data_IF_789950660523
#
_entry.id   IF_789950660523
#
_cell.length_a   1.000
_cell.length_b   1.000
_cell.length_c   1.000
_cell.angle_alpha   90.00
_cell.angle_beta   90.00
_cell.angle_gamma   90.00
#
_symmetry.space_group_name_H-M   'P 1'
#
loop_
_entity.id
_entity.type
_entity.pdbx_description
1 polymer ?
#
# COMPACT_ATOMS: atom_id res chain seq x y z
N UNK A 1 17.01 -6.79 5.67
CA UNK A 1 18.61 -7.38 4.96
C UNK A 1 19.55 -6.00 5.52
N UNK A 2 18.86 -5.14 5.85
CA UNK A 2 20.10 -4.01 5.95
C UNK A 2 20.91 -4.40 7.05
N UNK A 3 20.77 -5.06 8.24
CA UNK A 3 21.78 -5.05 8.94
C UNK A 3 22.81 -6.11 9.06
N UNK A 4 22.20 -7.28 7.92
CA UNK A 4 23.35 -8.60 7.70
C UNK A 4 24.02 -8.31 6.39
N UNK A 5 23.74 -7.60 5.90
CA UNK A 5 23.82 -6.76 4.07
C UNK A 5 25.39 -5.93 4.79
N UNK A 6 25.03 -5.03 6.26
CA UNK A 6 26.06 -3.54 6.68
C UNK A 6 26.96 -4.60 7.56
N UNK A 7 26.69 -5.66 7.68
CA UNK A 7 28.08 -6.22 8.32
C UNK A 7 28.76 -6.96 7.22
N UNK A 8 28.29 -7.40 6.52
CA UNK A 8 28.85 -8.19 4.99
C UNK A 8 29.50 -6.54 4.46
N UNK A 9 29.29 -5.80 4.20
CA UNK A 9 29.57 -4.37 3.18
C UNK A 9 30.79 -3.53 4.27
N UNK A 10 30.53 -3.69 6.01
CA UNK A 10 30.99 -3.11 6.48
C UNK A 10 32.32 -4.11 7.09
N UNK A 11 32.19 -5.05 7.30
CA UNK A 11 33.20 -5.97 7.75
C UNK A 11 34.02 -6.73 7.00
N UNK A 12 32.95 -7.20 6.13
CA UNK A 12 34.07 -8.39 5.04
C UNK A 12 34.16 -7.99 3.98
N UNK A 13 33.21 -6.83 3.29
CA UNK A 13 33.75 -6.24 1.86
C UNK A 13 34.79 -4.74 2.36
N UNK A 14 34.81 -4.27 3.36
CA UNK A 14 35.39 -2.75 3.80
C UNK A 14 37.34 -3.36 3.18
N UNK A 15 38.18 -4.18 3.23
CA UNK A 15 39.37 -4.46 2.86
C UNK A 15 39.06 -4.66 1.53
N UNK A 16 38.21 -4.38 1.02
CA UNK A 16 38.37 -5.30 -0.98
C UNK A 16 37.86 -4.31 -1.99
N UNK A 17 37.08 -3.23 -0.96
CA UNK A 17 36.77 -1.88 -1.63
C UNK A 17 37.53 -1.44 -3.01
N UNK A 18 38.38 -1.40 -3.00
CA UNK A 18 39.45 -0.37 -3.62
C UNK A 18 40.65 -2.02 -4.38
N UNK A 19 40.50 -2.78 -4.29
CA UNK A 19 41.48 -4.36 -4.54
C UNK A 19 40.40 -4.89 -5.18
N UNK A 20 39.65 -4.60 -5.98
CA UNK A 20 38.86 -6.60 -6.48
C UNK A 20 39.47 -6.64 -7.88
N UNK A 21 40.07 -8.21 -7.56
CA UNK A 21 40.64 -8.44 -8.70
C UNK A 21 39.79 -9.88 -8.82
N UNK A 22 40.06 -10.52 -10.23
CA UNK A 22 38.86 -11.65 -10.32
C UNK A 22 39.22 -12.82 -9.49
N UNK A 23 39.67 -12.85 -8.22
CA UNK A 23 40.80 -13.79 -7.56
C UNK A 23 39.47 -13.20 -6.27
N UNK A 24 39.85 -12.04 -5.99
CA UNK A 24 39.04 -11.94 -4.41
C UNK A 24 37.43 -12.20 -4.56
N UNK A 25 37.03 -12.04 -6.12
CA UNK A 25 35.54 -11.61 -6.40
C UNK A 25 35.50 -13.26 -6.58
N UNK A 26 36.16 -14.15 -6.99
CA UNK A 26 35.84 -15.76 -6.69
C UNK A 26 35.35 -16.11 -5.52
N UNK A 27 36.53 -15.75 -4.65
CA UNK A 27 36.72 -16.28 -3.30
C UNK A 27 35.72 -16.02 -2.26
N UNK A 28 35.05 -14.48 -2.58
CA UNK A 28 34.15 -13.96 -2.20
C UNK A 28 32.47 -14.50 -2.67
N UNK A 29 32.17 -14.86 -3.63
CA UNK A 29 31.36 -15.59 -4.38
C UNK A 29 30.63 -14.25 -5.14
N UNK A 30 31.50 -12.67 -5.45
CA UNK A 30 31.10 -12.00 -6.03
C UNK A 30 30.31 -10.61 -4.85
N UNK A 31 30.24 -11.32 -3.36
CA UNK A 31 29.57 -10.24 -2.17
C UNK A 31 30.92 -9.21 -2.28
N UNK A 32 31.58 -9.08 -2.28
CA UNK A 32 32.56 -7.73 -2.41
C UNK A 32 33.16 -6.88 -3.69
N UNK A 33 32.22 -7.52 -5.03
CA UNK A 33 32.73 -6.92 -5.98
C UNK A 33 32.85 -5.26 -5.96
N UNK A 34 33.79 -4.29 -6.87
CA UNK A 34 33.58 -2.90 -6.40
C UNK A 34 32.69 -1.86 -7.06
N UNK A 35 31.83 -2.75 -8.18
CA UNK A 35 30.69 -2.10 -9.15
C UNK A 35 29.70 -2.66 -8.68
N UNK A 36 28.93 -3.83 -8.21
CA UNK A 36 27.81 -3.87 -7.61
C UNK A 36 27.80 -5.11 -6.26
N UNK A 37 28.33 -4.80 -5.27
CA UNK A 37 28.50 -5.63 -3.95
C UNK A 37 27.15 -6.46 -3.53
N UNK A 38 27.31 -6.61 -2.43
CA UNK A 38 25.98 -7.30 -1.73
C UNK A 38 26.23 -6.02 -0.27
N UNK A 39 25.47 -4.64 -0.50
CA UNK A 39 25.31 -3.57 0.35
C UNK A 39 24.07 -3.81 0.76
N UNK A 40 23.63 -3.17 2.16
CA UNK A 40 22.20 -2.71 2.31
C UNK A 40 21.47 -2.02 1.82
N UNK A 41 22.27 -0.96 0.81
CA UNK A 41 21.53 -0.26 0.19
C UNK A 41 21.33 -0.38 -1.55
N UNK A 42 21.28 -1.83 -1.52
CA UNK A 42 21.43 -2.48 -3.39
C UNK A 42 20.41 -3.14 -3.80
N UNK A 43 19.90 -3.43 -4.74
CA UNK A 43 18.39 -3.74 -5.24
C UNK A 43 19.04 -5.35 -5.49
N UNK A 44 18.34 -6.40 -4.95
CA UNK A 44 18.53 -7.24 -5.39
C UNK A 44 17.59 -7.30 -6.71
N UNK A 45 16.42 -7.15 -7.03
CA UNK A 45 16.19 -6.99 -8.44
C UNK A 45 14.88 -6.08 -8.30
N UNK A 46 14.34 -5.77 -9.65
CA UNK A 46 13.05 -4.87 -9.52
C UNK A 46 12.10 -5.25 -10.31
N UNK A 47 10.95 -5.45 -9.49
CA UNK A 47 9.92 -6.14 -9.91
C UNK A 47 8.97 -4.97 -10.76
N UNK A 48 8.58 -5.09 -12.07
CA UNK A 48 7.24 -4.18 -12.42
C UNK A 48 6.80 -5.19 -12.97
N UNK A 49 5.30 -4.95 -12.68
CA UNK A 49 4.14 -5.38 -12.97
C UNK A 49 2.96 -4.71 -12.80
N UNK A 50 2.05 -4.62 -14.49
CA UNK A 50 1.24 -4.50 -15.11
C UNK A 50 -0.01 -5.90 -15.11
N UNK A 51 -1.47 -5.15 -14.72
CA UNK A 51 -2.14 -6.04 -13.89
C UNK A 51 -3.57 -5.38 -14.40
N UNK A 52 -4.66 -6.44 -15.18
CA UNK A 52 -5.92 -5.60 -15.42
C UNK A 52 -7.09 -6.94 -15.17
N UNK A 53 -8.26 -6.06 -15.57
CA UNK A 53 -9.78 -7.06 -15.07
C UNK A 53 -10.38 -5.92 -16.04
N UNK A 54 -11.22 -6.54 -17.34
CA UNK A 54 -12.24 -5.83 -18.14
C UNK A 54 -13.41 -5.50 -17.22
N UNK A 55 -14.09 -6.52 -16.69
CA UNK A 55 -15.25 -6.48 -16.19
C UNK A 55 -14.86 -7.37 -14.49
N UNK A 56 -15.71 -6.15 -13.46
CA UNK A 56 -15.45 -6.41 -12.20
C UNK A 56 -17.11 -5.72 -11.66
N UNK A 57 -18.33 -6.46 -11.60
CA UNK A 57 -19.25 -6.31 -11.24
C UNK A 57 -19.56 -5.51 -9.81
N UNK A 58 -20.13 -4.76 -9.45
CA UNK A 58 -20.68 -5.00 -7.82
C UNK A 58 -22.02 -3.96 -8.41
N UNK A 59 -22.73 -3.91 -6.48
CA UNK A 59 -24.14 -3.12 -6.50
C UNK A 59 -24.00 -2.43 -5.46
N UNK A 60 -24.83 -1.93 -5.23
CA UNK A 60 -25.36 -0.55 -4.32
C UNK A 60 -26.60 -0.58 -4.09
N UNK A 61 -27.13 -0.93 -2.59
CA UNK A 61 -28.31 -0.65 -2.51
C UNK A 61 -28.80 0.32 -0.88
N UNK A 62 -29.45 1.21 -1.41
CA UNK A 62 -29.56 2.41 -0.26
C UNK A 62 -31.40 2.12 0.20
N UNK A 63 -31.47 2.62 1.73
CA UNK A 63 -32.67 3.16 1.82
C UNK A 63 -32.13 4.80 2.79
N UNK A 64 -33.70 5.34 2.37
CA UNK A 64 -33.50 6.75 2.79
C UNK A 64 -35.34 6.91 3.23
N UNK A 65 -35.42 7.11 4.20
CA UNK A 65 -36.57 7.07 5.28
C UNK A 65 -36.56 8.75 6.02
N UNK A 66 -37.65 9.80 5.33
CA UNK A 66 -37.53 10.75 5.97
C UNK A 66 -39.17 10.97 6.16
N UNK A 67 -39.35 10.75 7.41
CA UNK A 67 -40.48 10.67 8.39
C UNK A 67 -41.18 12.69 8.24
N UNK A 68 -40.32 13.28 8.49
CA UNK A 68 -40.82 14.65 8.78
C UNK A 68 -39.30 15.37 7.86
N UNK A 69 -39.92 16.62 7.73
CA UNK A 69 -39.40 17.60 7.08
C UNK A 69 -37.79 17.86 8.10
N UNK A 70 -37.68 17.45 9.33
CA UNK A 70 -36.41 17.50 10.41
C UNK A 70 -35.90 16.62 10.15
N UNK A 71 -36.52 15.70 10.14
CA UNK A 71 -35.69 14.19 10.30
C UNK A 71 -35.55 13.17 9.00
N UNK A 72 -33.87 13.01 8.78
CA UNK A 72 -34.01 11.81 7.45
C UNK A 72 -33.12 10.91 7.99
N UNK A 73 -33.36 9.54 7.89
CA UNK A 73 -32.47 8.32 7.96
C UNK A 73 -31.93 7.97 6.74
N UNK A 74 -30.70 7.90 6.23
CA UNK A 74 -30.20 7.12 5.52
C UNK A 74 -29.21 5.89 5.65
N UNK A 75 -29.32 4.49 5.12
CA UNK A 75 -27.96 4.16 4.70
C UNK A 75 -28.30 3.41 3.44
N UNK A 76 -27.04 3.06 3.13
CA UNK A 76 -25.84 2.73 1.43
C UNK A 76 -25.38 1.24 2.34
N UNK A 77 -25.14 0.20 1.88
CA UNK A 77 -24.58 -0.83 0.96
C UNK A 77 -24.05 -1.01 -0.09
N UNK A 78 -22.64 -1.39 -0.30
CA UNK A 78 -21.58 -1.49 -1.95
C UNK A 78 -21.10 -2.63 -1.65
N UNK A 79 -21.64 -3.29 -2.11
CA UNK A 79 -20.96 -4.77 -2.47
C UNK A 79 -19.37 -4.93 -2.58
N UNK A 80 -18.89 -5.76 -2.11
CA UNK A 80 -17.78 -6.24 -2.59
C UNK A 80 -17.60 -7.03 -4.13
N UNK A 81 -16.25 -6.67 -4.79
CA UNK A 81 -16.21 -6.93 -6.09
C UNK A 81 -15.13 -7.84 -6.46
N UNK A 82 -14.55 -8.87 -6.73
CA UNK A 82 -13.48 -9.95 -6.38
C UNK A 82 -13.16 -9.64 -8.19
N UNK A 83 -11.74 -9.79 -8.21
CA UNK A 83 -11.29 -9.32 -9.37
C UNK A 83 -10.13 -10.53 -9.42
N UNK A 84 -9.48 -11.33 -10.31
CA UNK A 84 -8.85 -12.50 -10.91
C UNK A 84 -7.61 -11.08 -12.19
N UNK A 85 -7.22 -10.28 -10.82
CA UNK A 85 -6.55 -9.23 -12.45
C UNK A 85 -5.11 -10.12 -12.90
N UNK A 86 -4.89 -10.58 -14.13
CA UNK A 86 -3.97 -11.04 -15.02
C UNK A 86 -3.27 -10.20 -15.89
N UNK A 87 -1.95 -10.18 -15.92
CA UNK A 87 -0.82 -9.29 -17.29
C UNK A 87 0.47 -9.97 -16.96
N UNK A 88 1.35 -9.15 -17.22
CA UNK A 88 2.68 -8.96 -17.76
C UNK A 88 3.64 -8.75 -16.31
N UNK A 89 4.28 -9.46 -15.93
CA UNK A 89 5.79 -8.84 -15.04
C UNK A 89 6.82 -8.94 -15.93
N UNK A 90 7.77 -8.12 -15.34
CA UNK A 90 9.24 -7.96 -15.98
C UNK A 90 10.00 -7.58 -14.10
N UNK A 91 11.19 -8.80 -14.28
CA UNK A 91 11.88 -8.34 -13.38
C UNK A 91 13.43 -8.43 -13.58
N UNK A 92 14.32 -7.47 -13.90
CA UNK A 92 15.49 -6.49 -13.67
C UNK A 92 16.22 -6.85 -12.34
N UNK A 93 17.45 -7.96 -12.71
CA UNK A 93 17.63 -8.73 -11.94
C UNK A 93 19.47 -7.67 -11.71
N UNK A 94 19.00 -7.53 -10.23
CA UNK A 94 21.35 -7.15 -10.27
C UNK A 94 22.07 -8.05 -10.83
N UNK A 95 23.19 -7.59 -10.69
CA UNK A 95 24.22 -8.41 -10.79
C UNK A 95 24.69 -9.09 -9.82
N UNK A 96 24.59 -8.31 -8.47
CA UNK A 96 25.21 -8.93 -7.05
C UNK A 96 24.72 -10.38 -7.25
N UNK A 97 23.45 -10.55 -7.22
CA UNK A 97 22.78 -12.15 -7.13
C UNK A 97 23.11 -12.83 -8.41
N UNK A 98 23.15 -12.86 -9.09
CA UNK A 98 24.08 -13.48 -10.29
C UNK A 98 24.94 -13.86 -9.97
N UNK A 99 26.62 -12.70 -9.76
CA UNK A 99 27.52 -12.98 -9.48
C UNK A 99 27.72 -14.30 -7.92
N UNK A 100 26.77 -14.00 -7.22
CA UNK A 100 26.52 -15.30 -6.24
C UNK A 100 26.51 -15.94 -6.63
N UNK A 101 24.87 -16.74 -7.43
CA UNK A 101 24.52 -17.65 -7.69
C UNK A 101 26.00 -18.57 -8.67
N UNK A 102 26.59 -17.38 -9.56
CA UNK A 102 27.65 -17.97 -10.32
C UNK A 102 28.80 -18.64 -9.86
N UNK A 103 29.28 -18.03 -8.96
CA UNK A 103 30.64 -18.37 -7.52
C UNK A 103 30.00 -19.51 -7.23
N UNK A 104 29.03 -19.49 -6.57
CA UNK A 104 28.12 -20.61 -5.94
C UNK A 104 28.35 -21.81 -7.13
N UNK A 105 28.03 -21.91 -8.27
CA UNK A 105 27.69 -23.35 -9.00
C UNK A 105 29.85 -23.45 -9.74
N UNK A 106 30.22 -22.55 -9.43
CA UNK A 106 31.54 -22.79 -9.47
C UNK A 106 32.68 -23.88 -9.03
N UNK A 107 31.80 -24.17 -7.70
CA UNK A 107 32.67 -25.47 -7.47
C UNK A 107 31.56 -26.59 -7.45
N UNK A 108 32.27 -28.07 -6.96
CA UNK A 108 31.42 -29.15 -6.80
C UNK A 108 30.77 -29.39 -5.48
N UNK A 109 31.22 -28.64 -4.43
CA UNK A 109 31.24 -28.42 -3.40
C UNK A 109 29.69 -27.28 -3.50
N UNK A 110 29.28 -26.47 -4.32
CA UNK A 110 28.68 -25.40 -4.21
C UNK A 110 27.99 -25.58 -4.79
N UNK A 111 27.82 -26.63 -6.41
CA UNK A 111 26.81 -27.31 -6.96
C UNK A 111 25.72 -27.74 -6.23
N UNK A 112 26.85 -28.93 -5.30
CA UNK A 112 25.56 -30.19 -4.23
C UNK A 112 24.95 -29.51 -3.69
N UNK A 113 25.47 -28.21 -2.61
CA UNK A 113 24.95 -27.29 -1.86
C UNK A 113 23.82 -26.07 -2.13
N UNK A 114 23.88 -25.93 -3.58
CA UNK A 114 22.69 -25.20 -4.76
C UNK A 114 21.57 -26.50 -4.53
N UNK A 115 21.66 -27.17 -5.23
CA UNK A 115 20.64 -28.57 -5.38
C UNK A 115 20.02 -29.04 -4.06
N UNK A 116 20.65 -29.30 -2.67
CA UNK A 116 20.61 -29.87 -1.92
C UNK A 116 19.35 -28.70 -1.32
N UNK A 117 19.91 -26.93 -1.46
CA UNK A 117 18.70 -26.20 -1.08
C UNK A 117 18.03 -25.56 -2.10
N UNK A 118 17.80 -26.03 -3.27
CA UNK A 118 17.10 -25.75 -4.39
C UNK A 118 16.97 -24.78 -5.09
N UNK A 119 18.58 -24.15 -4.94
CA UNK A 119 18.95 -23.10 -5.96
C UNK A 119 18.95 -22.82 -7.24
N UNK A 120 18.93 -21.85 -7.83
CA UNK A 120 19.01 -22.02 -9.34
C UNK A 120 20.26 -21.64 -9.80
N UNK A 121 20.69 -22.64 -10.96
CA UNK A 121 21.70 -23.02 -11.24
C UNK A 121 22.01 -21.14 -12.26
N UNK A 122 21.46 -20.50 -12.63
CA UNK A 122 22.05 -19.20 -12.99
C UNK A 122 20.90 -17.92 -12.80
N UNK A 123 20.91 -16.78 -12.23
CA UNK A 123 19.95 -15.69 -12.26
C UNK A 123 20.23 -15.14 -13.92
N UNK A 124 19.24 -14.95 -14.64
CA UNK A 124 19.32 -13.80 -16.13
C UNK A 124 19.13 -13.02 -15.75
N UNK A 125 19.63 -12.13 -16.62
CA UNK A 125 19.73 -10.49 -15.88
C UNK A 125 18.28 -9.76 -16.48
N UNK A 126 17.28 -10.36 -17.05
CA UNK A 126 16.07 -9.90 -16.99
C UNK A 126 14.95 -11.54 -16.80
N UNK A 127 13.79 -11.37 -15.96
CA UNK A 127 13.14 -12.80 -16.17
C UNK A 127 11.36 -11.80 -16.55
N UNK A 128 10.83 -12.59 -17.57
CA UNK A 128 9.43 -12.04 -17.90
C UNK A 128 8.76 -13.10 -18.37
N UNK A 129 7.34 -12.88 -18.54
CA UNK A 129 6.39 -13.73 -18.69
C UNK A 129 4.92 -12.84 -17.34
N UNK A 130 3.95 -13.92 -17.63
CA UNK A 130 2.77 -13.35 -17.14
C UNK A 130 2.17 -13.83 -15.54
N UNK A 131 1.45 -12.69 -15.25
CA UNK A 131 1.34 -13.05 -13.95
C UNK A 131 -0.31 -12.56 -13.40
N UNK A 132 -0.42 -13.18 -12.35
CA UNK A 132 -2.06 -13.10 -12.04
C UNK A 132 -2.19 -12.75 -10.32
N UNK A 133 -3.18 -11.70 -9.87
CA UNK A 133 -3.06 -11.64 -8.59
C UNK A 133 -4.89 -11.67 -7.92
N UNK A 134 -4.85 -12.10 -7.26
CA UNK A 134 -6.51 -11.58 -6.33
C UNK A 134 -6.18 -10.67 -6.07
N UNK A 135 -7.94 -9.55 -6.05
CA UNK A 135 -8.00 -8.36 -5.61
C UNK A 135 -9.58 -7.86 -5.26
N UNK A 136 -9.71 -7.87 -3.74
CA UNK A 136 -11.12 -7.69 -3.84
C UNK A 136 -11.21 -6.56 -3.38
N UNK A 137 -12.17 -5.40 -4.17
CA UNK A 137 -12.63 -4.24 -4.02
C UNK A 137 -13.51 -4.56 -2.32
N UNK A 138 -13.41 -3.76 -1.50
CA UNK A 138 -13.68 -4.18 -0.23
C UNK A 138 -15.31 -3.55 -0.29
N UNK A 139 -16.47 -4.26 0.33
CA UNK A 139 -17.81 -3.90 0.61
C UNK A 139 -17.20 -2.62 1.29
N UNK A 140 -18.65 -1.31 1.06
CA UNK A 140 -19.06 -0.57 1.83
C UNK A 140 -20.05 -0.32 2.90
N UNK A 141 -20.24 0.07 3.78
CA UNK A 141 -21.60 0.01 4.54
C UNK A 141 -21.64 2.03 5.04
N UNK A 142 -22.36 2.48 5.19
CA UNK A 142 -22.64 3.65 5.38
C UNK A 142 -24.35 4.42 5.94
N UNK A 143 -24.26 4.78 7.05
CA UNK A 143 -25.45 4.67 7.80
C UNK A 143 -25.63 6.22 8.22
N UNK A 144 -26.93 7.41 8.34
CA UNK A 144 -26.17 8.47 9.15
C UNK A 144 -27.87 8.83 8.78
N UNK A 145 -27.71 10.39 9.61
CA UNK A 145 -29.26 10.73 10.05
C UNK A 145 -29.05 12.56 9.56
N UNK A 146 -29.82 12.72 9.62
CA UNK A 146 -30.36 14.35 9.30
C UNK A 146 -31.34 14.36 10.56
N UNK A 147 -30.48 16.24 11.05
CA UNK A 147 -31.47 16.98 11.86
C UNK A 147 -32.00 18.12 11.88
N UNK A 148 -32.85 18.39 11.59
CA UNK A 148 -32.83 20.30 11.89
C UNK A 148 -32.98 20.51 13.15
N UNK A 149 -32.16 21.03 13.85
CA UNK A 149 -32.32 21.71 15.39
C UNK A 149 -32.64 23.26 15.34
N UNK A 150 -32.68 23.66 14.57
CA UNK A 150 -33.60 24.94 13.89
C UNK A 150 -33.39 24.79 12.54
N UNK A 151 -34.69 26.18 11.99
CA UNK A 151 -34.96 26.05 10.67
C UNK A 151 -34.15 25.90 9.76
N UNK A 152 -33.06 27.07 10.09
CA UNK A 152 -31.68 27.57 9.63
C UNK A 152 -31.00 26.17 9.74
N UNK A 153 -31.18 25.44 10.81
CA UNK A 153 -30.00 25.03 11.29
C UNK A 153 -30.18 23.37 10.81
N UNK A 154 -28.92 22.72 10.39
CA UNK A 154 -29.30 21.09 10.14
C UNK A 154 -27.58 20.73 10.63
N UNK A 155 -28.02 19.17 11.08
CA UNK A 155 -27.32 18.93 11.70
C UNK A 155 -27.03 17.36 11.38
N UNK A 156 -26.16 16.55 10.79
CA UNK A 156 -25.42 15.60 9.89
C UNK A 156 -24.57 14.82 10.73
N UNK A 157 -25.25 13.41 11.00
CA UNK A 157 -24.09 12.38 11.98
C UNK A 157 -24.25 11.11 10.97
N UNK A 158 -22.64 10.72 10.79
CA UNK A 158 -22.41 9.52 10.28
C UNK A 158 -21.70 8.54 10.76
N UNK A 159 -21.78 7.31 10.41
CA UNK A 159 -21.31 6.11 10.65
C UNK A 159 -20.81 5.43 9.57
N UNK A 160 -19.63 4.94 9.10
CA UNK A 160 -19.23 4.45 7.75
C UNK A 160 -18.21 2.90 8.35
N UNK A 161 -18.51 1.95 7.77
CA UNK A 161 -17.37 0.62 7.70
C UNK A 161 -16.61 0.54 6.23
N UNK A 162 -16.19 0.02 5.91
CA UNK A 162 -15.32 -0.31 4.76
C UNK A 162 -14.60 -1.72 5.19
N UNK A 163 -14.89 -2.84 4.21
CA UNK A 163 -13.97 -4.04 5.18
C UNK A 163 -12.63 -4.21 4.07
N UNK A 164 -11.60 -3.27 4.59
CA UNK A 164 -10.29 -3.09 3.94
C UNK A 164 -9.50 -4.53 4.57
N UNK A 165 -10.05 -5.68 5.58
CA UNK A 165 -9.85 -7.32 5.98
C UNK A 165 -9.86 -8.08 4.82
N UNK A 166 -10.27 -7.66 3.83
CA UNK A 166 -10.27 -8.37 2.89
C UNK A 166 -8.92 -8.29 2.06
N UNK A 167 -8.15 -7.64 2.61
CA UNK A 167 -6.79 -7.32 1.76
C UNK A 167 -6.04 -7.72 2.50
N UNK A 168 -5.82 -9.30 2.94
CA UNK A 168 -5.10 -10.16 3.98
C UNK A 168 -3.66 -9.82 3.21
N UNK A 169 -3.74 -10.36 2.26
CA UNK A 169 -2.38 -10.56 1.11
C UNK A 169 -2.52 -10.57 -0.10
N UNK A 170 -2.00 -9.14 -0.68
CA UNK A 170 -1.74 -9.31 -2.13
C UNK A 170 -0.63 -10.39 -2.95
N UNK A 171 -1.02 -11.57 -2.99
CA UNK A 171 -0.72 -12.86 -3.96
C UNK A 171 -0.69 -12.82 -5.47
N UNK A 172 0.64 -12.53 -5.53
CA UNK A 172 1.18 -12.13 -7.24
C UNK A 172 1.43 -14.06 -7.50
N UNK A 173 0.59 -14.78 -8.39
CA UNK A 173 1.16 -15.81 -9.02
C UNK A 173 1.43 -15.95 -10.54
N UNK A 174 2.87 -16.49 -10.58
CA UNK A 174 3.56 -15.91 -11.86
C UNK A 174 3.84 -17.41 -12.55
N UNK A 175 3.61 -17.02 -14.12
CA UNK A 175 3.26 -18.46 -14.92
C UNK A 175 4.75 -19.69 -15.01
N UNK A 176 5.45 -18.92 -14.52
CA UNK A 176 6.75 -19.74 -14.09
C UNK A 176 7.41 -19.60 -13.02
N UNK A 177 8.76 -20.70 -12.59
CA UNK A 177 9.57 -20.16 -11.75
C UNK A 177 10.43 -19.40 -11.76
N UNK A 178 10.88 -18.59 -11.03
CA UNK A 178 11.28 -17.28 -10.80
C UNK A 178 12.67 -17.38 -10.02
N UNK A 179 13.74 -17.03 -10.47
CA UNK A 179 15.42 -17.44 -10.40
C UNK A 179 15.45 -16.62 -9.08
N UNK A 180 15.41 -15.49 -8.51
CA UNK A 180 15.16 -14.64 -7.48
C UNK A 180 14.33 -15.34 -6.07
N UNK A 181 13.11 -15.93 -5.95
CA UNK A 181 12.35 -16.36 -5.74
C UNK A 181 12.30 -17.52 -4.89
N UNK A 182 12.90 -18.62 -5.76
CA UNK A 182 14.10 -19.88 -5.34
C UNK A 182 15.34 -19.49 -4.43
N UNK A 183 15.60 -18.39 -3.94
CA UNK A 183 16.52 -17.95 -2.84
C UNK A 183 15.82 -17.08 -1.90
N UNK A 184 14.80 -16.49 -2.16
CA UNK A 184 13.49 -15.57 -1.33
C UNK A 184 13.29 -16.11 -0.47
N UNK A 185 12.30 -17.71 -0.89
CA UNK A 185 11.75 -18.59 -0.36
C UNK A 185 12.62 -19.30 0.78
N UNK A 186 13.52 -19.04 0.66
CA UNK A 186 14.38 -19.47 2.52
C UNK A 186 14.57 -18.63 3.09
N UNK A 187 14.46 -17.55 2.96
CA UNK A 187 14.04 -16.51 3.90
C UNK A 187 12.69 -15.92 4.56
N UNK A 188 11.61 -16.17 3.37
CA UNK A 188 10.06 -16.17 3.89
C UNK A 188 9.33 -17.23 3.51
N UNK A 189 8.53 -17.53 4.37
CA UNK A 189 7.42 -18.68 4.27
C UNK A 189 5.88 -17.75 2.83
N UNK A 190 6.13 -16.28 2.76
CA UNK A 190 5.03 -15.69 1.96
C UNK A 190 5.41 -16.03 0.15
N UNK A 191 6.84 -16.80 0.63
CA UNK A 191 7.50 -16.76 -1.26
C UNK A 191 7.75 -18.42 -1.70
N UNK A 192 7.16 -18.69 -2.33
CA UNK A 192 7.54 -19.67 -3.14
C UNK A 192 8.18 -19.55 -4.73
N UNK A 193 8.75 -20.77 -5.36
CA UNK A 193 9.67 -20.58 -6.56
C UNK A 193 8.77 -19.60 -7.48
N UNK A 194 7.35 -19.84 -7.56
CA UNK A 194 6.70 -19.18 -8.60
C UNK A 194 5.51 -18.12 -7.92
N UNK A 195 5.30 -17.84 -6.41
CA UNK A 195 4.39 -17.12 -5.93
C UNK A 195 4.69 -16.28 -4.80
N UNK A 196 4.28 -14.88 -4.92
CA UNK A 196 5.17 -13.46 -3.73
C UNK A 196 3.89 -13.37 -2.88
N UNK A 197 3.71 -13.58 -1.80
CA UNK A 197 2.59 -12.64 -1.11
C UNK A 197 3.14 -11.92 -0.45
N UNK A 198 2.90 -10.31 -0.56
CA UNK A 198 2.68 -9.22 0.55
C UNK A 198 1.73 -9.32 1.27
N UNK A 199 1.77 -9.29 2.83
CA UNK A 199 0.66 -9.73 3.68
C UNK A 199 0.93 -8.00 4.28
N UNK A 200 -0.37 -7.78 3.89
CA UNK A 200 -0.98 -6.47 3.95
C UNK A 200 -1.42 -6.47 5.68
N UNK A 201 -2.33 -7.64 5.88
CA UNK A 201 -3.18 -7.90 7.38
C UNK A 201 -4.48 -6.65 7.63
N UNK A 202 -4.84 -6.10 6.34
CA UNK A 202 -5.64 -4.11 6.59
C UNK A 202 -6.84 -4.65 7.65
N UNK A 203 -7.20 -3.76 8.42
CA UNK A 203 -8.63 -4.14 9.42
C UNK A 203 -9.63 -3.33 9.04
N UNK A 204 -10.86 -3.43 9.32
CA UNK A 204 -12.14 -2.32 8.88
C UNK A 204 -12.62 -1.74 10.51
N UNK A 205 -12.39 -0.74 10.52
CA UNK A 205 -12.52 -0.17 11.71
C UNK A 205 -13.97 0.88 11.23
N UNK A 206 -14.09 0.97 12.18
CA UNK A 206 -15.62 1.86 11.92
C UNK A 206 -15.60 3.65 11.87
N UNK A 207 -15.36 4.15 11.34
CA UNK A 207 -15.95 5.88 11.38
C UNK A 207 -17.07 6.25 11.56
N UNK A 208 -16.48 7.45 12.07
CA UNK A 208 -17.89 8.81 12.43
C UNK A 208 -17.63 10.09 11.68
N UNK A 209 -18.61 10.92 11.66
CA UNK A 209 -18.36 11.75 11.18
C UNK A 209 -19.58 12.84 11.23
N UNK A 210 -19.36 14.26 11.65
CA UNK A 210 -20.37 15.02 12.17
C UNK A 210 -20.18 16.34 10.99
N UNK A 211 -21.51 16.56 10.27
CA UNK A 211 -21.44 17.83 9.74
C UNK A 211 -22.87 19.20 10.19
N UNK A 212 -22.07 20.14 9.89
CA UNK A 212 -23.14 21.11 9.96
C UNK A 212 -23.74 21.84 8.68
N UNK A 213 -24.96 22.11 8.18
CA UNK A 213 -25.29 23.34 7.48
C UNK A 213 -26.35 24.11 8.15
N UNK A 214 -25.74 25.28 7.69
CA UNK A 214 -26.32 26.51 8.01
C UNK A 214 -26.91 27.41 6.93
N UNK A 215 -28.27 27.71 6.67
CA UNK A 215 -29.01 28.36 5.59
C UNK A 215 -29.11 29.50 6.43
N UNK A 216 -27.69 30.85 5.70
CA UNK A 216 -27.83 32.14 6.11
C UNK A 216 -28.49 32.86 5.63
N UNK A 217 -29.32 32.65 4.54
CA UNK A 217 -30.74 33.14 3.24
C UNK A 217 -31.00 32.19 2.57
N UNK A 218 -31.73 32.84 1.96
CA UNK A 218 -32.73 31.90 1.24
C UNK A 218 -31.62 31.02 -0.05
N UNK A 219 -30.93 31.90 -0.35
CA UNK A 219 -29.78 31.79 -1.10
C UNK A 219 -28.50 31.21 -0.92
N UNK A 220 -28.04 31.70 0.32
CA UNK A 220 -26.36 31.17 0.39
C UNK A 220 -27.00 30.22 2.09
N UNK A 221 -25.85 28.96 1.73
CA UNK A 221 -25.86 28.09 2.81
C UNK A 221 -24.32 27.96 3.14
N UNK A 222 -24.30 27.13 4.46
CA UNK A 222 -22.90 27.66 4.92
C UNK A 222 -22.21 26.47 5.20
N UNK A 223 -21.44 25.41 5.42
CA UNK A 223 -21.53 24.05 6.01
C UNK A 223 -20.08 23.66 6.66
N UNK A 224 -19.87 23.59 7.90
CA UNK A 224 -18.43 22.45 8.25
C UNK A 224 -18.79 21.01 8.50
N UNK A 225 -17.66 20.40 9.07
CA UNK A 225 -17.69 19.22 8.64
C UNK A 225 -16.45 18.49 9.23
N UNK A 226 -16.67 17.82 10.56
CA UNK A 226 -15.60 17.30 10.75
C UNK A 226 -15.31 15.40 10.90
N UNK A 227 -14.44 14.74 10.38
CA UNK A 227 -14.60 13.19 10.48
C UNK A 227 -13.03 13.05 10.91
N UNK A 228 -13.40 12.18 12.44
CA UNK A 228 -11.66 11.06 12.43
C UNK A 228 -11.74 10.03 11.90
N UNK A 229 -10.67 9.95 11.83
CA UNK A 229 -10.82 8.46 11.03
C UNK A 229 -9.69 7.65 11.93
N UNK A 230 -10.25 6.71 11.81
CA UNK A 230 -8.86 5.66 12.86
C UNK A 230 -8.78 4.95 11.51
N UNK A 231 -7.21 4.10 11.62
CA UNK A 231 -6.89 3.28 10.24
C UNK A 231 -6.81 2.18 9.98
N UNK A 232 -6.89 1.62 9.07
CA UNK A 232 -7.23 0.23 8.61
C UNK A 232 -6.19 -0.68 8.60
N UNK A 233 -4.77 0.25 8.36
CA UNK A 233 -3.54 -0.09 8.60
C UNK A 233 -3.73 -0.62 9.89
N UNK A 234 -2.99 -1.93 10.51
CA UNK A 234 -2.02 -1.72 11.88
C UNK A 234 -0.56 -1.39 11.87
N UNK A 235 -0.34 -1.37 13.58
CA UNK A 235 0.81 -0.67 13.92
C UNK A 235 2.13 -1.16 13.09
N UNK A 236 1.95 -2.61 13.12
CA UNK A 236 3.15 -3.44 12.35
C UNK A 236 3.00 -3.40 11.07
N UNK A 237 2.12 -2.45 10.37
CA UNK A 237 1.76 -2.95 8.78
C UNK A 237 1.90 -1.29 8.42
N UNK A 238 2.03 -0.18 9.16
CA UNK A 238 2.68 0.86 8.69
C UNK A 238 3.82 1.20 7.59
N UNK A 239 3.74 2.38 6.56
CA UNK A 239 4.33 1.96 5.35
C UNK A 239 4.71 3.80 4.95
N UNK A 240 5.46 4.29 4.54
CA UNK A 240 5.62 5.48 3.94
C UNK A 240 5.28 5.93 2.18
N UNK A 241 4.48 4.30 1.73
CA UNK A 241 4.25 4.52 0.30
C UNK A 241 2.38 4.59 0.46
N UNK A 242 1.77 4.77 1.68
CA UNK A 242 0.82 5.08 2.30
C UNK A 242 0.33 5.59 3.32
N UNK A 243 1.23 7.12 3.41
CA UNK A 243 1.32 7.37 4.60
C UNK A 243 0.05 8.67 5.15
N UNK A 244 -0.93 7.75 5.30
CA UNK A 244 -2.84 8.16 5.28
C UNK A 244 -3.01 7.15 6.62
N UNK A 245 -2.85 7.30 7.77
CA UNK A 245 -3.25 6.21 8.68
C UNK A 245 -3.99 6.80 9.55
N UNK A 246 -3.84 7.13 11.05
CA UNK A 246 -4.62 7.57 11.56
C UNK A 246 -5.29 9.46 11.03
N UNK A 247 -6.18 9.72 10.69
CA UNK A 247 -6.46 10.49 10.05
C UNK A 247 -7.72 12.12 10.93
N UNK A 248 -7.66 12.92 10.37
CA UNK A 248 -8.23 13.74 11.03
C UNK A 248 -8.62 14.80 9.74
N UNK A 249 -10.04 14.56 9.24
CA UNK A 249 -10.56 15.36 7.22
C UNK A 249 -11.69 16.33 8.47
N UNK A 250 -11.42 17.72 8.09
CA UNK A 250 -11.94 19.07 8.07
C UNK A 250 -12.47 19.21 6.87
N UNK A 251 -13.93 19.71 7.16
CA UNK A 251 -14.32 20.34 5.60
C UNK A 251 -15.39 21.77 6.00
N UNK A 252 -15.21 22.29 4.62
CA UNK A 252 -15.83 23.65 5.08
C UNK A 252 -16.50 23.81 3.86
N UNK A 253 -17.61 23.97 3.58
CA UNK A 253 -18.33 25.18 2.60
C UNK A 253 -19.41 25.82 2.23
N UNK A 254 -19.65 26.23 1.28
CA UNK A 254 -20.79 27.62 0.93
C UNK A 254 -21.37 27.08 -0.07
N UNK A 255 -22.88 27.06 -0.15
CA UNK A 255 -23.49 27.01 -1.51
C UNK A 255 -23.94 28.04 -1.73
N UNK A 256 -24.51 28.76 -3.30
CA UNK A 256 -24.84 30.04 -3.44
C UNK A 256 -26.11 29.53 -4.73
N UNK A 257 -27.25 30.27 -4.14
CA UNK A 257 -28.16 29.81 -5.54
C UNK A 257 -28.09 31.10 -6.04
N UNK A 258 -28.08 31.21 -7.18
CA UNK A 258 -27.90 32.36 -8.22
C UNK A 258 -29.71 32.83 -8.61
N UNK A 259 -30.18 32.15 -9.19
CA UNK A 259 -31.50 31.81 -9.77
C UNK A 259 -32.05 31.02 -9.05
N UNK A 260 -33.04 30.74 -10.06
CA UNK A 260 -34.47 29.52 -9.37
C UNK A 260 -33.67 28.45 -10.01
N UNK A 261 -32.94 28.16 -10.93
CA UNK A 261 -32.44 26.82 -11.97
C UNK A 261 -30.76 27.15 -11.29
N UNK A 262 -30.21 27.75 -11.06
CA UNK A 262 -28.56 27.67 -10.86
C UNK A 262 -28.42 27.47 -9.24
N UNK A 263 -27.46 26.63 -9.10
CA UNK A 263 -26.73 26.35 -8.24
C UNK A 263 -24.87 26.23 -8.05
N UNK A 264 -24.47 26.95 -7.26
CA UNK A 264 -22.81 26.68 -7.05
C UNK A 264 -22.57 26.17 -5.87
N UNK A 265 -21.75 25.11 -5.84
CA UNK A 265 -21.38 24.80 -4.61
C UNK A 265 -19.90 24.96 -4.42
N UNK A 266 -19.32 25.78 -3.62
CA UNK A 266 -17.47 25.60 -3.13
C UNK A 266 -16.97 24.52 -1.95
N UNK A 267 -16.26 24.05 -1.84
CA UNK A 267 -16.02 23.54 -0.94
C UNK A 267 -14.28 23.19 -1.00
N UNK A 268 -14.18 22.97 0.66
CA UNK A 268 -12.39 23.02 0.84
C UNK A 268 -12.33 21.40 1.93
N UNK A 269 -11.91 20.66 1.78
CA UNK A 269 -11.59 19.56 3.24
C UNK A 269 -9.88 19.78 3.14
N UNK A 270 -9.80 19.41 4.84
CA UNK A 270 -8.24 19.80 4.59
C UNK A 270 -8.41 18.48 5.67
N UNK A 271 -7.24 17.50 5.01
CA UNK A 271 -6.73 16.04 5.85
C UNK A 271 -5.82 16.65 6.41
N UNK A 272 -5.40 15.85 7.69
CA UNK A 272 -4.05 15.72 8.56
C UNK A 272 -4.14 14.23 8.58
N UNK A 273 -2.72 14.06 8.70
CA UNK A 273 -2.21 12.44 9.50
C UNK A 273 -1.04 12.42 9.80
N UNK A 274 -0.33 11.91 10.69
CA UNK A 274 0.46 12.00 11.85
C UNK A 274 0.27 10.58 12.09
N UNK A 275 2.32 10.19 12.10
CA UNK A 275 2.45 8.63 12.69
C UNK A 275 4.09 8.88 12.70
N UNK A 276 4.00 7.78 13.60
CA UNK A 276 5.83 7.17 14.21
C UNK A 276 5.97 6.13 14.06
N UNK A 277 6.19 5.30 13.34
CA UNK A 277 6.81 4.30 13.03
C UNK A 277 8.09 3.56 13.82
N UNK A 278 8.20 3.18 15.44
CA UNK A 278 9.44 2.97 15.84
C UNK A 278 9.88 2.14 14.95
N UNK A 279 11.70 2.15 15.23
CA UNK A 279 12.53 1.00 14.48
C UNK A 279 11.89 -0.31 14.76
N UNK A 280 12.19 -0.76 13.55
CA UNK A 280 12.27 -2.55 13.78
C UNK A 280 10.50 -3.05 14.09
N UNK A 281 9.56 -1.86 14.07
CA UNK A 281 8.23 -2.50 14.22
C UNK A 281 7.39 -2.79 13.22
N UNK A 282 7.66 -2.26 12.07
CA UNK A 282 6.67 -2.31 10.82
C UNK A 282 7.13 -3.60 9.35
N UNK A 283 6.40 -4.51 9.40
CA UNK A 283 6.95 -5.40 8.28
C UNK A 283 7.14 -4.85 7.12
N UNK A 284 5.98 -3.83 6.90
CA UNK A 284 5.70 -3.02 5.63
C UNK A 284 6.49 -1.99 5.71
N UNK A 285 7.77 -1.54 6.31
CA UNK A 285 8.79 -0.30 7.07
C UNK A 285 10.21 -0.68 6.61
N UNK A 286 9.93 -1.44 7.93
CA UNK A 286 11.31 -0.83 8.69
C UNK A 286 11.77 -2.20 9.85
N UNK A 287 10.81 -3.35 9.78
CA UNK A 287 11.01 -4.04 10.92
C UNK A 287 12.15 -5.04 10.77
N UNK A 288 13.18 -5.25 12.03
CA UNK A 288 14.34 -5.84 11.54
C UNK A 288 14.52 -7.32 11.58
N UNK A 289 15.71 -8.12 10.95
CA UNK A 289 15.51 -9.32 10.54
C UNK A 289 15.99 -9.31 9.38
N UNK A 290 16.45 -10.63 8.63
CA UNK A 290 16.66 -11.11 7.52
C UNK A 290 15.03 -11.66 6.67
N UNK A 291 14.31 -12.01 7.83
CA UNK A 291 13.06 -12.69 6.94
C UNK A 291 12.22 -11.55 6.14
N UNK A 292 12.19 -10.42 6.44
CA UNK A 292 11.40 -9.42 5.64
C UNK A 292 12.16 -8.96 4.82
N UNK A 293 11.94 -9.38 3.49
CA UNK A 293 12.28 -9.25 2.59
C UNK A 293 11.77 -8.52 1.19
N UNK A 294 10.49 -8.45 1.58
CA UNK A 294 9.53 -7.81 0.41
C UNK A 294 9.30 -6.18 0.07
N UNK A 295 8.99 -5.77 1.24
CA UNK A 295 9.14 -4.49 1.61
C UNK A 295 9.29 -3.73 3.01
N UNK A 296 10.96 -3.86 3.14
CA UNK A 296 11.13 -3.26 4.26
C UNK A 296 12.99 -1.70 3.81
N UNK A 297 11.99 -0.96 3.33
CA UNK A 297 13.40 -0.06 2.84
C UNK A 297 13.61 1.04 4.16
N UNK A 298 13.28 1.01 5.28
CA UNK A 298 13.80 1.65 6.39
C UNK A 298 14.32 0.85 7.41
N UNK A 299 14.37 -0.52 7.02
CA UNK A 299 14.93 -1.45 7.89
C UNK A 299 16.03 -1.21 9.50
N UNK A 300 15.74 -1.37 10.23
CA UNK A 300 16.14 -0.46 11.55
C UNK A 300 16.28 0.93 11.98
N UNK A 301 15.69 1.92 11.05
CA UNK A 301 15.38 3.25 11.27
C UNK A 301 14.29 3.69 11.96
N UNK A 302 14.14 4.79 12.68
CA UNK A 302 12.65 5.15 13.32
C UNK A 302 12.57 6.03 11.61
N UNK A 303 10.57 5.78 11.55
CA UNK A 303 10.44 6.94 10.35
C UNK A 303 8.58 7.08 11.30
N UNK A 304 9.06 8.98 10.63
CA UNK A 304 7.88 10.08 10.88
C UNK A 304 7.14 9.86 9.97
N UNK A 305 6.03 9.74 9.63
CA UNK A 305 5.50 10.35 8.59
C UNK A 305 4.08 11.68 8.91
N UNK A 306 4.10 12.81 8.26
CA UNK A 306 3.12 13.91 8.14
C UNK A 306 2.61 14.09 6.77
N UNK A 307 1.24 13.38 6.69
CA UNK A 307 0.73 13.86 5.44
C UNK A 307 -0.70 15.16 5.61
N UNK A 308 -0.57 16.15 4.53
CA UNK A 308 -1.55 17.07 4.89
C UNK A 308 -2.10 16.97 3.32
N UNK A 309 -3.61 17.10 3.25
CA UNK A 309 -4.04 17.19 1.96
C UNK A 309 -5.08 17.68 2.30
N UNK A 310 -5.15 18.88 0.83
CA UNK A 310 -5.96 19.95 0.75
C UNK A 310 -6.97 19.90 -0.48
N UNK A 311 -8.17 19.15 -0.48
CA UNK A 311 -9.22 18.97 -1.60
C UNK A 311 -10.08 19.93 -1.70
N UNK A 312 -10.15 20.54 -3.24
CA UNK A 312 -11.04 21.95 -3.42
C UNK A 312 -11.97 21.19 -4.36
N UNK A 313 -13.41 21.48 -4.31
CA UNK A 313 -14.49 21.14 -4.74
C UNK A 313 -15.07 22.44 -5.61
N UNK A 314 -15.07 21.90 -6.76
CA UNK A 314 -16.52 23.08 -7.15
C UNK A 314 -17.77 22.22 -8.01
N UNK A 315 -18.93 22.58 -7.79
CA UNK A 315 -20.21 22.11 -8.29
C UNK A 315 -20.85 23.21 -8.79
N UNK A 316 -21.22 23.08 -9.94
CA UNK A 316 -22.33 24.05 -10.54
C UNK A 316 -22.90 23.25 -11.47
N UNK A 317 -24.57 23.21 -11.10
CA UNK A 317 -25.31 22.86 -11.93
C UNK A 317 -27.00 23.91 -11.54
N UNK A 318 -27.40 23.85 -13.11
CA UNK A 318 -28.64 24.35 -14.18
C UNK A 318 -29.24 23.41 -13.93
N UNK A 319 -30.78 23.38 -14.16
CA UNK A 319 -32.09 22.65 -13.98
C UNK A 319 -32.80 23.24 -16.05
N UNK A 320 -33.02 22.80 -16.41
CA UNK A 320 -33.95 22.83 -17.27
C UNK A 320 -34.68 22.20 -17.78
#
# INVERSE_FOLDING_TARGET
>A
MIGVLRMVDEVVCAPFKNNSDMITDLLLFGMCNAQEGMNPFNKMGALQVSLEQSLSPSYNLGLLWEPTDDFGFGMVYQSSAKMRLKGKYMIDNARAPQELIKGLNSSATGQILAAILGLPSNIPNIESGLVAMDLEYPAHFQAGIKYKILPDLQVNFDVGWTDYSAWDKFKFEFDRQISLLKVAKLLSNDVTDNSLALPLKFTSPWSWGIGLEYSATDRLKLRAGYEPRASSIPDDKRNTMVPINNAQLFGLGLGYRFDADTDLDLSVGFLRSRDNIPACSSTLSNKCGVDNILLNPYSGLDVKTNTKVTVLGLSYRTKW
#
